data_IF_956354600688
#
_entry.id   IF_956354600688
#
_cell.length_a   1.000
_cell.length_b   1.000
_cell.length_c   1.000
_cell.angle_alpha   90.00
_cell.angle_beta   90.00
_cell.angle_gamma   90.00
#
_symmetry.space_group_name_H-M   'P 1'
#
loop_
_entity.id
_entity.type
_entity.pdbx_description
1 polymer ?
#
# COMPACT_ATOMS: atom_id res chain seq x y z
N UNK A 1 18.75 -44.33 -15.37
CA UNK A 1 18.94 -43.23 -15.60
C UNK A 1 18.36 -42.46 -14.27
N UNK A 2 19.16 -42.43 -13.29
CA UNK A 2 18.35 -41.66 -11.89
C UNK A 2 18.58 -40.42 -11.87
N UNK A 3 17.53 -39.76 -11.43
CA UNK A 3 17.66 -38.26 -11.29
C UNK A 3 17.57 -38.00 -9.81
N UNK A 4 18.21 -37.07 -9.50
CA UNK A 4 18.45 -37.04 -7.92
C UNK A 4 17.24 -35.76 -7.12
N UNK A 5 17.16 -36.42 -6.22
CA UNK A 5 16.84 -35.13 -4.96
C UNK A 5 17.30 -34.17 -4.90
N UNK A 6 16.84 -33.39 -4.86
CA UNK A 6 17.18 -31.76 -4.73
C UNK A 6 16.71 -31.61 -3.20
N UNK A 7 17.84 -32.40 -1.98
CA UNK A 7 17.29 -31.58 -0.61
C UNK A 7 17.63 -30.26 -0.46
N UNK A 8 16.19 -29.83 -0.60
CA UNK A 8 16.55 -28.51 -0.03
C UNK A 8 16.75 -28.14 1.98
N UNK A 9 17.86 -27.70 1.85
CA UNK A 9 18.69 -27.93 3.45
C UNK A 9 17.66 -26.52 3.83
N UNK A 10 16.67 -26.56 4.46
CA UNK A 10 16.13 -26.10 5.48
C UNK A 10 16.48 -26.37 6.81
N UNK A 11 17.78 -26.02 7.18
CA UNK A 11 18.09 -26.03 8.95
C UNK A 11 17.05 -25.21 9.27
N UNK A 12 15.81 -25.18 10.19
CA UNK A 12 15.39 -24.80 10.67
C UNK A 12 16.18 -24.80 11.96
N UNK A 13 16.89 -23.77 12.37
CA UNK A 13 17.68 -23.91 13.45
C UNK A 13 16.42 -23.39 14.38
N UNK A 14 16.12 -24.75 15.62
CA UNK A 14 15.67 -24.80 16.51
C UNK A 14 16.33 -25.13 17.63
N UNK A 15 17.60 -24.49 17.61
CA UNK A 15 18.86 -24.98 18.48
C UNK A 15 18.48 -23.43 19.78
N UNK A 16 17.77 -22.59 19.88
CA UNK A 16 17.41 -21.65 20.63
C UNK A 16 17.10 -21.84 22.07
N UNK A 17 16.21 -22.84 22.35
CA UNK A 17 15.87 -23.16 23.17
C UNK A 17 16.76 -23.66 24.45
N UNK A 18 17.90 -24.00 24.15
CA UNK A 18 19.28 -23.78 24.52
C UNK A 18 20.00 -22.82 25.72
N UNK A 19 19.98 -22.04 24.77
CA UNK A 19 20.40 -20.63 25.30
C UNK A 19 19.82 -19.71 26.09
N UNK A 20 18.71 -19.62 26.71
CA UNK A 20 18.48 -18.65 27.55
C UNK A 20 19.07 -19.37 29.15
N UNK A 21 19.35 -20.74 29.30
CA UNK A 21 19.82 -21.24 30.73
C UNK A 21 20.47 -20.66 31.82
N UNK A 22 21.79 -19.88 31.10
CA UNK A 22 22.80 -19.10 31.34
C UNK A 22 22.50 -17.55 30.84
N UNK A 23 21.53 -16.70 30.91
CA UNK A 23 21.51 -15.83 30.48
C UNK A 23 21.51 -14.62 32.08
N UNK A 24 21.75 -13.50 32.32
CA UNK A 24 21.31 -13.02 33.59
C UNK A 24 20.76 -12.64 33.25
N UNK A 25 19.70 -11.91 34.33
CA UNK A 25 18.14 -11.11 34.54
C UNK A 25 18.31 -10.17 33.65
N UNK A 26 19.57 -9.54 33.63
CA UNK A 26 19.88 -7.83 32.81
C UNK A 26 19.97 -8.07 31.00
N UNK A 27 20.44 -9.51 31.19
CA UNK A 27 20.49 -9.88 29.15
C UNK A 27 19.24 -10.22 29.19
N UNK A 28 18.49 -11.25 30.25
CA UNK A 28 16.85 -11.36 29.65
C UNK A 28 16.30 -9.86 29.98
N UNK A 29 16.50 -9.18 30.68
CA UNK A 29 15.53 -7.94 30.08
C UNK A 29 15.52 -7.04 29.03
N UNK A 30 16.82 -6.74 28.74
CA UNK A 30 17.57 -6.11 27.40
C UNK A 30 17.02 -7.16 25.82
N UNK A 31 17.16 -8.25 26.35
CA UNK A 31 16.38 -8.89 25.06
C UNK A 31 15.22 -8.56 24.89
N UNK A 32 14.07 -8.88 26.20
CA UNK A 32 13.14 -8.16 26.39
C UNK A 32 12.58 -6.87 25.84
N UNK A 33 13.35 -6.11 26.32
CA UNK A 33 13.03 -4.73 26.18
C UNK A 33 13.40 -4.65 23.57
N UNK A 34 14.33 -5.22 23.80
CA UNK A 34 14.82 -5.09 22.26
C UNK A 34 13.47 -5.50 21.46
N UNK A 35 13.04 -6.62 21.62
CA UNK A 35 11.94 -7.81 20.79
C UNK A 35 10.93 -6.62 21.02
N UNK A 36 10.35 -6.43 22.48
CA UNK A 36 9.55 -5.26 22.59
C UNK A 36 9.42 -4.41 21.36
N UNK A 37 10.50 -3.44 21.58
CA UNK A 37 10.55 -2.16 20.20
C UNK A 37 10.75 -2.60 18.72
N UNK A 38 11.06 -3.95 18.64
CA UNK A 38 10.88 -4.77 17.40
C UNK A 38 9.27 -5.17 17.04
N UNK A 39 8.73 -5.42 17.92
CA UNK A 39 7.42 -5.79 17.49
C UNK A 39 6.62 -4.38 17.39
N UNK A 40 6.72 -3.26 18.38
CA UNK A 40 6.48 -2.31 18.11
C UNK A 40 6.48 -1.35 16.73
N UNK A 41 7.50 -1.30 15.89
CA UNK A 41 8.25 -1.34 14.77
C UNK A 41 7.73 -2.03 14.01
N UNK A 42 7.59 -3.02 13.73
CA UNK A 42 6.54 -4.41 12.88
C UNK A 42 5.23 -3.85 12.80
N UNK A 43 4.57 -3.46 14.43
CA UNK A 43 3.33 -2.99 14.09
C UNK A 43 2.85 -1.99 13.76
N UNK A 44 4.08 -0.48 13.77
CA UNK A 44 3.98 0.78 13.25
C UNK A 44 4.43 0.32 11.50
N UNK A 45 5.08 -0.38 11.00
CA UNK A 45 5.20 -0.89 9.83
C UNK A 45 4.08 -1.29 8.81
N UNK A 46 3.48 -2.10 9.42
CA UNK A 46 2.13 -2.94 8.95
C UNK A 46 1.11 -1.73 9.11
N UNK A 47 0.76 -0.95 9.94
CA UNK A 47 0.08 0.39 9.74
C UNK A 47 0.24 1.73 8.55
N UNK A 48 1.34 1.41 8.77
CA UNK A 48 2.09 2.07 7.35
C UNK A 48 1.79 1.64 6.15
N UNK A 49 2.22 0.51 6.36
CA UNK A 49 1.70 -0.31 4.78
C UNK A 49 0.51 -0.40 3.91
N UNK A 50 -0.77 -0.37 5.17
CA UNK A 50 -2.27 -0.19 4.89
C UNK A 50 -2.69 0.78 4.79
N UNK A 51 -1.86 2.05 5.03
CA UNK A 51 -2.40 3.34 4.80
C UNK A 51 -1.69 3.99 3.49
N UNK A 52 -0.44 3.21 2.78
CA UNK A 52 0.18 3.42 1.65
C UNK A 52 -0.62 2.85 0.88
N UNK A 53 -1.18 1.09 0.88
CA UNK A 53 -1.80 0.73 -0.10
C UNK A 53 -3.31 1.32 -0.10
N UNK A 54 -3.85 1.58 0.91
CA UNK A 54 -4.97 2.48 0.38
C UNK A 54 -5.14 3.99 -0.40
N UNK A 55 -4.32 4.59 0.51
CA UNK A 55 -3.64 5.91 -0.66
C UNK A 55 -3.31 5.36 -2.23
N UNK A 56 -2.50 4.67 -2.63
CA UNK A 56 -2.26 3.91 -3.76
C UNK A 56 -3.71 3.68 -4.56
N UNK A 57 -4.53 2.84 -3.95
CA UNK A 57 -6.06 2.40 -4.30
C UNK A 57 -6.65 4.00 -4.68
N UNK A 58 -6.68 4.76 -3.85
CA UNK A 58 -7.26 6.06 -4.11
C UNK A 58 -6.75 6.95 -4.90
N UNK A 59 -5.46 7.25 -5.68
CA UNK A 59 -4.79 7.57 -6.49
C UNK A 59 -5.65 7.00 -7.78
N UNK A 60 -5.50 5.71 -7.81
CA UNK A 60 -5.84 4.70 -9.15
C UNK A 60 -7.57 5.26 -9.75
N UNK A 61 -8.55 5.13 -8.61
CA UNK A 61 -9.69 5.55 -8.48
C UNK A 61 -9.80 6.90 -8.75
N UNK A 62 -9.17 7.98 -8.47
CA UNK A 62 -9.40 9.47 -8.67
C UNK A 62 -9.06 9.42 -10.13
N UNK A 63 -8.05 9.00 -10.60
CA UNK A 63 -7.69 9.20 -11.98
C UNK A 63 -8.88 8.65 -12.94
N UNK A 64 -9.47 7.72 -12.20
CA UNK A 64 -10.08 6.83 -13.26
C UNK A 64 -11.32 7.67 -13.66
N UNK A 65 -11.70 8.43 -12.17
CA UNK A 65 -13.15 9.40 -11.97
C UNK A 65 -12.81 10.14 -13.18
N UNK A 66 -11.26 10.84 -13.36
CA UNK A 66 -11.27 12.11 -14.27
C UNK A 66 -11.29 11.53 -15.60
N UNK A 67 -10.85 10.73 -15.59
CA UNK A 67 -10.67 10.07 -17.18
C UNK A 67 -12.19 9.89 -17.37
N UNK A 68 -12.85 9.04 -16.76
CA UNK A 68 -14.56 9.08 -17.28
C UNK A 68 -15.10 10.35 -17.35
N UNK A 69 -14.87 11.44 -16.07
CA UNK A 69 -15.56 12.32 -16.45
C UNK A 69 -15.36 12.95 -17.68
N UNK A 70 -14.03 13.43 -17.88
CA UNK A 70 -13.94 13.80 -19.31
C UNK A 70 -14.65 12.84 -21.13
N UNK A 71 -14.52 11.56 -20.27
CA UNK A 71 -15.18 10.84 -21.83
C UNK A 71 -17.24 11.37 -22.05
N UNK A 72 -17.28 11.42 -20.27
CA UNK A 72 -19.21 11.93 -20.87
C UNK A 72 -19.23 12.90 -20.90
N UNK A 73 -18.40 13.91 -20.61
CA UNK A 73 -18.91 15.56 -20.63
C UNK A 73 -18.43 15.57 -22.84
N UNK A 74 -17.20 14.32 -23.13
CA UNK A 74 -17.22 14.79 -24.45
C UNK A 74 -18.58 13.87 -25.20
N UNK A 75 -18.51 12.72 -24.77
CA UNK A 75 -20.17 12.39 -25.51
C UNK A 75 -21.23 12.82 -25.16
N UNK A 76 -21.84 14.00 -24.04
CA UNK A 76 -22.70 14.66 -23.81
C UNK A 76 -22.38 15.58 -23.09
N UNK A 77 -22.09 16.98 -24.12
CA UNK A 77 -21.56 18.18 -23.50
C UNK A 77 -22.81 19.11 -23.15
N UNK A 78 -22.49 19.69 -21.70
CA UNK A 78 -23.24 20.46 -20.74
C UNK A 78 -23.74 19.46 -19.83
N UNK A 79 -23.22 17.87 -19.65
CA UNK A 79 -24.30 17.29 -18.91
C UNK A 79 -23.50 17.45 -17.46
N UNK A 80 -22.13 17.93 -16.95
CA UNK A 80 -22.13 18.73 -16.01
C UNK A 80 -22.49 20.08 -15.45
N UNK A 81 -23.07 20.77 -16.57
CA UNK A 81 -23.45 22.60 -15.77
C UNK A 81 -24.73 22.69 -14.91
N UNK A 82 -24.56 23.37 -14.11
CA UNK A 82 -25.09 23.90 -13.33
C UNK A 82 -25.13 22.89 -11.96
N UNK A 83 -25.00 23.39 -10.52
CA UNK A 83 -25.39 23.48 -9.46
C UNK A 83 -25.40 22.09 -8.57
N UNK A 84 -26.64 21.00 -9.41
CA UNK A 84 -27.01 19.61 -9.01
C UNK A 84 -25.54 18.73 -9.35
N UNK A 85 -24.28 19.21 -10.32
CA UNK A 85 -23.30 17.93 -10.15
C UNK A 85 -22.24 18.70 -9.41
N UNK A 86 -21.92 19.52 -9.10
CA UNK A 86 -21.23 19.99 -8.29
C UNK A 86 -19.82 19.58 -7.37
N UNK A 87 -20.92 18.24 -6.93
CA UNK A 87 -20.34 17.63 -5.64
C UNK A 87 -19.47 16.64 -6.27
N UNK A 88 -19.41 16.19 -7.44
CA UNK A 88 -19.02 15.24 -8.39
C UNK A 88 -18.14 15.47 -9.85
N UNK A 89 -17.78 16.91 -10.10
CA UNK A 89 -17.09 17.74 -10.48
C UNK A 89 -15.88 17.39 -10.54
N UNK A 90 -14.61 17.22 -10.97
CA UNK A 90 -13.18 17.60 -11.04
C UNK A 90 -12.83 18.23 -10.06
N UNK A 91 -13.49 19.70 -9.75
CA UNK A 91 -12.99 20.68 -8.81
C UNK A 91 -13.07 20.19 -7.45
N UNK A 92 -14.23 19.28 -7.27
CA UNK A 92 -14.99 19.14 -5.71
C UNK A 92 -13.75 17.99 -5.18
N UNK A 93 -13.23 17.22 -6.52
CA UNK A 93 -12.72 15.86 -5.86
C UNK A 93 -10.94 16.02 -5.01
N UNK A 94 -10.69 15.54 -4.10
CA UNK A 94 -9.46 15.49 -3.63
C UNK A 94 -8.39 15.47 -4.40
N UNK A 95 -7.23 16.13 -4.20
CA UNK A 95 -6.00 15.98 -4.71
C UNK A 95 -5.35 14.69 -4.76
N UNK A 96 -4.34 14.34 -5.70
CA UNK A 96 -3.35 13.47 -5.65
C UNK A 96 -2.21 13.21 -4.11
N UNK A 97 -1.94 15.00 -3.84
CA UNK A 97 -0.66 15.45 -2.78
C UNK A 97 -1.53 14.72 -1.91
N UNK A 98 -3.08 14.79 -1.56
CA UNK A 98 -3.56 14.80 -0.09
C UNK A 98 -3.27 14.00 0.14
N UNK A 99 -3.28 12.44 -1.00
CA UNK A 99 -3.51 11.19 -0.38
C UNK A 99 -1.59 10.82 -0.27
N UNK A 100 -0.88 11.41 -0.84
CA UNK A 100 1.42 11.57 -0.82
C UNK A 100 1.52 11.89 0.86
N UNK A 101 0.82 12.94 0.80
CA UNK A 101 1.13 13.45 2.57
C UNK A 101 0.30 12.69 3.53
N UNK A 102 -0.53 12.02 3.41
CA UNK A 102 -1.55 10.96 4.86
C UNK A 102 -0.68 9.98 4.60
N UNK A 103 0.51 9.01 3.30
CA UNK A 103 0.93 7.63 3.43
C UNK A 103 2.03 8.38 3.00
N UNK A 104 2.91 9.29 3.07
CA UNK A 104 4.23 9.20 2.75
C UNK A 104 4.87 8.87 1.31
N UNK A 105 4.12 9.24 0.63
CA UNK A 105 4.02 7.75 -0.98
C UNK A 105 5.30 8.88 -1.74
N UNK A 106 6.10 7.83 -2.14
CA UNK A 106 7.17 8.45 -3.31
C UNK A 106 6.33 8.88 -5.04
N UNK A 107 6.75 9.69 -5.22
CA UNK A 107 6.23 9.86 -6.67
C UNK A 107 6.33 8.80 -7.75
N UNK A 108 7.34 8.24 -8.06
CA UNK A 108 7.08 7.14 -8.49
C UNK A 108 5.88 5.97 -8.37
N UNK A 109 5.80 5.72 -7.03
CA UNK A 109 4.34 5.09 -6.39
C UNK A 109 3.39 5.72 -6.59
N UNK A 110 3.31 7.15 -6.70
CA UNK A 110 1.52 7.68 -7.73
C UNK A 110 2.08 7.30 -8.93
N UNK A 111 2.50 7.56 -9.43
CA UNK A 111 3.29 7.53 -11.29
C UNK A 111 2.17 5.64 -10.97
N UNK A 112 3.02 5.01 -10.41
CA UNK A 112 2.39 3.78 -10.82
C UNK A 112 0.71 3.28 -10.48
N UNK A 113 0.66 4.14 -9.39
CA UNK A 113 -0.91 3.98 -8.98
C UNK A 113 -2.20 4.43 -9.62
N UNK A 114 -1.83 5.82 -10.73
CA UNK A 114 -2.09 6.38 -11.57
C UNK A 114 -2.18 5.58 -13.23
N UNK A 115 -1.21 4.94 -13.22
CA UNK A 115 -0.96 4.23 -14.57
C UNK A 115 -1.88 2.44 -13.96
N UNK A 116 -2.38 1.82 -13.76
CA UNK A 116 -3.21 1.42 -12.61
C UNK A 116 -4.46 1.50 -12.62
N UNK A 117 -5.03 2.77 -12.71
CA UNK A 117 -6.19 3.30 -12.80
C UNK A 117 -6.65 4.01 -14.44
N UNK A 118 -5.43 3.81 -14.67
CA UNK A 118 -5.90 4.59 -16.54
C UNK A 118 -6.18 2.73 -17.00
N UNK A 119 -4.74 1.75 -16.53
CA UNK A 119 -5.16 0.20 -17.57
C UNK A 119 -7.02 0.29 -17.00
N UNK A 120 -7.51 0.42 -15.61
CA UNK A 120 -8.26 -0.55 -15.72
C UNK A 120 -9.84 0.19 -16.26
N UNK A 121 -9.76 1.87 -16.96
CA UNK A 121 -10.62 2.07 -17.56
C UNK A 121 -10.59 1.69 -18.60
N UNK A 122 -9.60 1.51 -19.19
CA UNK A 122 -9.12 1.06 -20.79
C UNK A 122 -9.75 -0.38 -20.83
N UNK A 123 -9.82 -1.26 -19.53
CA UNK A 123 -10.38 -2.78 -19.86
C UNK A 123 -12.08 -2.27 -19.50
N UNK A 124 -12.57 -1.65 -19.20
CA UNK A 124 -14.12 -1.12 -19.75
C UNK A 124 -14.59 -1.41 -21.12
N UNK A 125 -14.31 -1.94 -21.92
CA UNK A 125 -14.52 -1.78 -23.36
C UNK A 125 -15.24 -2.90 -23.51
#
# INVERSE_FOLDING_TARGET
METAEMKSPTTNNLQSVGAIADLTEEQIRAQMASLQKELENREAAAAKAAVAGSAKRAVALLTAMKAAHKELEHMFPGTFEGEKWGAITPQAWPRDAAYKRAADLSETEVSAAREAGRKAIEGIK
#
